data_IF_621197899625
#
_entry.id   IF_621197899625
#
_cell.length_a   1.000
_cell.length_b   1.000
_cell.length_c   1.000
_cell.angle_alpha   90.00
_cell.angle_beta   90.00
_cell.angle_gamma   90.00
#
_symmetry.space_group_name_H-M   'P 1'
#
loop_
_entity.id
_entity.type
_entity.pdbx_description
1 polymer ?
#
# COMPACT_ATOMS: atom_id res chain seq x y z
N UNK A 1 34.33 40.86 -21.61
CA UNK A 1 35.00 41.47 -20.67
C UNK A 1 35.21 43.25 -20.17
N UNK A 2 34.38 43.36 -19.33
CA UNK A 2 34.75 44.86 -18.79
C UNK A 2 34.12 44.79 -17.11
N UNK A 3 35.72 45.07 -16.38
CA UNK A 3 35.10 45.06 -14.93
C UNK A 3 35.06 46.30 -14.34
N UNK A 4 34.50 46.88 -13.51
CA UNK A 4 34.13 48.12 -13.27
C UNK A 4 34.00 48.12 -11.74
N UNK A 5 34.85 49.25 -11.08
CA UNK A 5 34.99 49.86 -9.82
C UNK A 5 34.95 49.10 -8.30
N UNK A 6 36.19 49.14 -8.23
CA UNK A 6 36.50 49.22 -6.59
C UNK A 6 35.96 50.33 -5.46
N UNK A 7 35.98 50.03 -4.40
CA UNK A 7 35.65 51.13 -3.22
C UNK A 7 35.82 49.89 -1.88
N UNK A 8 37.08 49.91 -1.67
CA UNK A 8 37.57 51.11 -0.55
C UNK A 8 37.57 50.52 0.62
N UNK A 9 38.44 49.85 1.38
CA UNK A 9 38.74 49.92 3.01
C UNK A 9 39.78 50.86 3.45
N UNK A 10 38.95 51.43 4.05
CA UNK A 10 39.86 52.04 5.41
C UNK A 10 39.55 51.86 6.77
N UNK A 11 40.59 51.51 7.78
CA UNK A 11 40.37 51.55 8.98
C UNK A 11 40.04 52.86 9.57
N UNK A 12 39.53 53.15 10.89
CA UNK A 12 40.68 53.63 12.04
C UNK A 12 39.63 53.36 13.05
N UNK A 13 40.50 52.71 14.52
CA UNK A 13 40.33 52.58 15.64
C UNK A 13 39.82 53.81 16.53
N UNK A 14 39.31 53.75 17.54
CA UNK A 14 39.33 54.46 18.90
C UNK A 14 39.13 53.62 19.79
N UNK A 15 39.94 53.70 20.95
CA UNK A 15 39.98 52.95 22.45
C UNK A 15 38.60 53.66 23.51
N UNK A 16 38.23 52.76 24.46
CA UNK A 16 37.82 53.58 25.67
C UNK A 16 36.37 53.30 26.57
N UNK A 17 36.97 52.39 27.33
CA UNK A 17 36.71 52.55 28.65
C UNK A 17 34.44 52.24 29.53
N UNK A 18 35.04 51.02 30.15
CA UNK A 18 33.95 51.02 30.88
C UNK A 18 32.86 51.35 31.52
N UNK A 19 32.09 50.07 31.39
CA UNK A 19 30.54 50.40 32.25
C UNK A 19 30.41 49.06 32.49
N UNK A 20 30.33 48.95 33.43
CA UNK A 20 29.14 47.41 34.52
C UNK A 20 28.10 48.24 34.41
N UNK A 21 26.86 46.84 33.98
CA UNK A 21 25.65 47.14 34.62
C UNK A 21 25.26 45.49 33.74
N UNK A 22 25.10 44.89 34.88
CA UNK A 22 24.35 43.42 34.97
C UNK A 22 22.54 44.05 34.44
N UNK A 23 22.25 42.69 34.64
CA UNK A 23 20.68 42.11 34.04
C UNK A 23 20.25 42.28 32.55
N UNK A 24 20.04 40.84 31.79
CA UNK A 24 18.89 40.35 31.40
C UNK A 24 19.33 38.75 31.05
N UNK A 25 18.83 37.95 31.89
CA UNK A 25 18.98 36.38 31.57
C UNK A 25 17.72 36.34 31.27
N UNK A 26 17.13 36.10 29.95
CA UNK A 26 16.22 36.21 29.94
C UNK A 26 16.09 35.97 27.54
N UNK A 27 16.82 34.85 27.49
CA UNK A 27 15.95 34.33 26.22
C UNK A 27 16.65 32.90 25.88
N UNK A 28 16.84 32.21 26.76
CA UNK A 28 16.86 30.93 26.31
C UNK A 28 15.66 29.68 25.83
N UNK A 29 14.67 30.63 26.38
CA UNK A 29 13.38 29.94 26.36
C UNK A 29 12.24 29.77 24.91
N UNK A 30 12.97 30.36 23.79
CA UNK A 30 12.07 30.73 22.75
C UNK A 30 12.46 29.71 21.61
N UNK A 31 14.12 28.99 21.83
CA UNK A 31 14.33 27.85 21.04
C UNK A 31 14.21 26.94 21.05
N UNK A 32 13.66 26.56 22.51
CA UNK A 32 13.21 25.00 22.83
C UNK A 32 11.69 24.45 22.37
N UNK A 33 11.31 25.80 22.26
CA UNK A 33 9.87 25.70 22.22
C UNK A 33 9.50 25.74 20.60
N UNK A 34 10.39 25.95 19.92
CA UNK A 34 10.45 26.24 18.24
C UNK A 34 10.78 24.73 17.86
N UNK A 35 11.73 24.02 18.55
CA UNK A 35 12.30 23.29 18.30
C UNK A 35 11.08 21.45 18.82
N UNK A 36 10.38 21.78 19.57
CA UNK A 36 9.47 21.08 20.14
C UNK A 36 8.02 21.26 19.16
N UNK A 37 7.89 22.11 18.26
CA UNK A 37 7.00 22.69 17.40
C UNK A 37 6.88 21.99 16.02
N UNK A 38 8.95 21.90 16.03
CA UNK A 38 9.36 21.87 14.45
C UNK A 38 9.36 19.82 14.38
N UNK A 39 9.30 19.54 15.67
CA UNK A 39 9.72 17.70 15.99
C UNK A 39 7.82 17.63 15.67
N UNK A 40 7.07 18.46 16.46
CA UNK A 40 6.21 17.63 16.65
C UNK A 40 4.77 18.01 15.16
N UNK A 41 5.59 18.89 14.27
CA UNK A 41 5.01 19.00 12.80
C UNK A 41 5.69 18.22 11.88
N UNK A 42 6.84 17.83 11.81
CA UNK A 42 7.44 16.51 11.56
C UNK A 42 6.80 15.28 11.54
N UNK A 43 6.48 14.88 13.31
CA UNK A 43 5.83 13.51 13.65
C UNK A 43 4.79 13.68 12.75
N UNK A 44 3.57 14.72 12.52
CA UNK A 44 2.23 14.96 12.08
C UNK A 44 2.91 14.51 10.44
N UNK A 45 3.68 15.14 9.91
CA UNK A 45 3.65 15.03 8.77
C UNK A 45 4.16 13.86 8.15
N UNK A 46 5.17 12.69 8.94
CA UNK A 46 5.80 11.56 8.64
C UNK A 46 4.32 10.34 9.27
N UNK A 47 3.21 10.68 10.08
CA UNK A 47 2.14 10.01 10.55
C UNK A 47 1.40 9.79 8.90
N UNK A 48 1.13 11.05 8.31
CA UNK A 48 0.30 11.32 7.38
C UNK A 48 0.54 10.37 5.98
N UNK A 49 1.86 10.44 5.87
CA UNK A 49 2.21 9.70 4.50
C UNK A 49 2.62 8.12 4.88
N UNK A 50 2.84 8.22 6.25
CA UNK A 50 2.27 6.37 6.45
C UNK A 50 1.08 6.12 6.17
N UNK A 51 -0.25 6.75 6.86
CA UNK A 51 -1.56 6.46 6.93
C UNK A 51 -1.96 6.32 5.02
N UNK A 52 -1.47 7.57 4.42
CA UNK A 52 -1.33 7.46 3.10
C UNK A 52 -1.13 6.40 2.35
N UNK A 53 0.58 6.09 2.36
CA UNK A 53 0.70 4.80 2.14
C UNK A 53 0.13 3.40 2.55
N UNK A 54 -0.50 3.25 3.70
CA UNK A 54 -1.53 2.30 3.57
C UNK A 54 -2.41 1.99 3.29
N UNK A 55 -3.24 3.19 3.04
CA UNK A 55 -4.69 3.70 2.52
C UNK A 55 -4.60 3.00 0.58
N UNK A 56 -3.66 3.08 0.14
CA UNK A 56 -3.14 3.07 -1.03
C UNK A 56 -2.87 1.88 -1.59
N UNK A 57 -2.34 0.40 0.05
CA UNK A 57 -1.90 -0.33 -0.42
C UNK A 57 -3.78 -1.21 -0.31
N UNK A 58 -4.74 -0.67 0.62
CA UNK A 58 -5.46 -1.47 1.20
C UNK A 58 -6.29 -1.61 -0.72
N UNK A 59 -6.75 -0.09 -1.07
CA UNK A 59 -7.51 0.09 -2.03
C UNK A 59 -7.19 -0.87 -3.32
N UNK A 60 -5.89 -1.13 -3.49
CA UNK A 60 -5.54 -2.15 -4.45
C UNK A 60 -5.88 -3.45 -4.38
N UNK A 61 -5.33 -3.44 -3.18
CA UNK A 61 -6.04 -4.83 -2.47
C UNK A 61 -7.43 -4.88 -2.61
N UNK A 62 -8.12 -4.38 -2.18
CA UNK A 62 -10.11 -4.62 -2.39
C UNK A 62 -10.31 -4.19 -3.53
N UNK A 63 -9.45 -3.42 -4.78
CA UNK A 63 -9.56 -3.74 -6.21
C UNK A 63 -9.55 -5.19 -6.43
N UNK A 64 -8.70 -5.87 -6.63
CA UNK A 64 -7.95 -6.78 -6.15
C UNK A 64 -9.36 -8.34 -5.97
N UNK A 65 -9.39 -7.95 -4.82
CA UNK A 65 -10.94 -8.74 -4.17
C UNK A 65 -12.36 -8.67 -4.65
N UNK A 66 -12.26 -7.85 -5.39
CA UNK A 66 -13.60 -7.12 -6.03
C UNK A 66 -13.87 -7.85 -7.76
N UNK A 67 -12.64 -7.42 -8.33
CA UNK A 67 -12.45 -7.65 -9.62
C UNK A 67 -12.35 -9.26 -9.55
N UNK A 68 -11.69 -10.24 -8.42
CA UNK A 68 -11.99 -11.53 -8.30
C UNK A 68 -13.39 -12.15 -7.97
N UNK A 69 -14.04 -11.68 -7.58
CA UNK A 69 -15.58 -11.77 -7.02
C UNK A 69 -16.74 -11.48 -8.24
N UNK A 70 -15.58 -10.81 -9.06
CA UNK A 70 -16.56 -11.03 -10.43
C UNK A 70 -16.22 -11.85 -11.23
N UNK A 71 -15.41 -12.78 -11.21
CA UNK A 71 -14.95 -13.56 -12.22
C UNK A 71 -15.49 -14.80 -11.28
N UNK A 72 -15.81 -14.81 -10.08
CA UNK A 72 -15.95 -16.01 -9.38
C UNK A 72 -18.00 -15.99 -9.68
N UNK A 73 -18.57 -15.19 -9.78
CA UNK A 73 -20.18 -14.67 -10.71
C UNK A 73 -19.96 -15.42 -11.74
N UNK A 74 -19.29 -15.52 -12.70
CA UNK A 74 -19.08 -15.76 -13.96
C UNK A 74 -18.92 -17.18 -14.17
N UNK A 75 -17.81 -17.10 -13.47
CA UNK A 75 -17.59 -18.61 -13.41
C UNK A 75 -18.24 -20.08 -13.19
N UNK A 76 -19.55 -18.84 -11.29
CA UNK A 76 -20.30 -20.35 -10.97
C UNK A 76 -21.44 -20.13 -11.63
N UNK A 77 -21.64 -18.93 -12.39
CA UNK A 77 -22.98 -18.76 -12.86
C UNK A 77 -24.35 -18.64 -12.13
N UNK A 78 -23.70 -18.38 -10.72
CA UNK A 78 -24.73 -18.33 -9.37
C UNK A 78 -24.44 -17.67 -8.33
N UNK A 79 -25.55 -16.81 -7.52
CA UNK A 79 -24.90 -16.06 -6.40
C UNK A 79 -24.64 -16.84 -4.91
N UNK A 80 -24.05 -18.18 -5.12
CA UNK A 80 -24.01 -18.97 -4.09
C UNK A 80 -23.11 -18.51 -2.69
N UNK A 81 -22.19 -16.88 -3.00
CA UNK A 81 -21.58 -16.45 -2.28
C UNK A 81 -22.12 -14.90 -2.10
N UNK A 82 -22.04 -13.92 -1.29
CA UNK A 82 -22.53 -12.77 -1.13
C UNK A 82 -20.86 -11.73 -1.15
N UNK A 83 -21.02 -10.65 -2.25
CA UNK A 83 -19.68 -9.83 -2.69
C UNK A 83 -19.60 -9.42 -1.45
N UNK A 84 -17.99 -9.68 -1.50
CA UNK A 84 -17.62 -8.09 -0.71
C UNK A 84 -17.75 -6.70 -0.95
N UNK A 85 -17.91 -5.43 0.10
CA UNK A 85 -18.65 -4.45 0.20
C UNK A 85 -17.97 -3.25 -0.14
N UNK A 86 -17.09 -3.52 -1.98
CA UNK A 86 -16.10 -2.92 -2.06
C UNK A 86 -16.58 -2.76 -3.39
N UNK A 87 -16.46 -1.31 -3.76
CA UNK A 87 -17.28 -0.66 -4.90
C UNK A 87 -16.03 -0.44 -5.92
N UNK A 88 -16.11 -0.68 -7.59
CA UNK A 88 -15.81 -1.00 -8.62
C UNK A 88 -16.58 -0.38 -9.33
N UNK A 89 -16.11 0.57 -10.64
CA UNK A 89 -16.97 0.20 -11.98
C UNK A 89 -17.57 -1.02 -12.08
N UNK A 90 -18.83 -0.90 -12.97
CA UNK A 90 -19.23 -2.01 -14.03
C UNK A 90 -18.41 -2.70 -14.61
N UNK A 91 -18.13 -3.84 -14.86
CA UNK A 91 -17.20 -4.95 -15.16
C UNK A 91 -18.24 -5.89 -16.43
N UNK A 92 -19.25 -5.97 -16.34
CA UNK A 92 -20.31 -6.21 -16.89
C UNK A 92 -20.27 -6.59 -18.52
N UNK A 93 -20.31 -5.57 -19.61
CA UNK A 93 -20.40 -5.56 -20.69
C UNK A 93 -18.73 -6.06 -21.00
N UNK A 94 -17.57 -5.88 -20.17
CA UNK A 94 -16.39 -6.76 -20.65
C UNK A 94 -16.04 -8.34 -20.55
N UNK A 95 -15.52 -8.70 -21.69
CA UNK A 95 -14.89 -10.18 -21.32
C UNK A 95 -14.51 -10.70 -20.76
N UNK A 96 -14.41 -12.05 -20.11
CA UNK A 96 -13.45 -12.38 -19.50
C UNK A 96 -12.04 -12.31 -19.75
N UNK A 97 -11.40 -12.34 -20.97
CA UNK A 97 -9.81 -12.10 -21.08
C UNK A 97 -9.57 -10.75 -20.27
N UNK A 98 -10.46 -9.86 -20.74
CA UNK A 98 -10.49 -7.79 -20.52
C UNK A 98 -10.49 -8.01 -19.05
N UNK A 99 -11.55 -9.04 -18.21
CA UNK A 99 -11.58 -8.78 -16.89
C UNK A 99 -10.16 -9.21 -16.10
N UNK A 100 -9.74 -10.09 -17.06
CA UNK A 100 -8.26 -10.99 -16.51
C UNK A 100 -7.60 -10.37 -16.70
N UNK A 101 -7.12 -9.29 -17.72
CA UNK A 101 -6.30 -8.41 -17.79
C UNK A 101 -6.33 -7.50 -16.74
N UNK A 102 -7.69 -6.64 -16.18
CA UNK A 102 -7.86 -5.60 -15.43
C UNK A 102 -6.89 -5.98 -14.30
N UNK A 103 -7.70 -7.28 -13.93
CA UNK A 103 -7.35 -8.01 -12.54
C UNK A 103 -5.46 -8.48 -12.47
N UNK A 104 -4.90 -8.94 -13.76
CA UNK A 104 -3.18 -8.95 -13.44
C UNK A 104 -2.49 -7.37 -13.38
N UNK A 105 -3.00 -6.29 -13.97
CA UNK A 105 -2.97 -5.02 -14.13
C UNK A 105 -2.99 -4.31 -12.86
N UNK A 106 -4.09 -4.94 -11.69
CA UNK A 106 -4.19 -4.90 -10.20
C UNK A 106 -2.95 -5.63 -9.27
N UNK A 107 -2.84 -6.60 -9.63
CA UNK A 107 -1.78 -7.71 -9.37
C UNK A 107 -0.27 -6.61 -9.22
N UNK A 108 -0.11 -6.20 -10.41
CA UNK A 108 1.01 -5.48 -10.49
C UNK A 108 1.03 -4.46 -9.83
N UNK A 109 0.48 -3.38 -9.68
CA UNK A 109 0.16 -2.65 -8.79
C UNK A 109 -0.06 -2.59 -7.35
N UNK A 110 -0.52 -4.02 -7.11
CA UNK A 110 -0.55 -4.11 -5.55
C UNK A 110 1.01 -5.20 -5.14
N UNK A 111 1.85 -5.19 -5.77
CA UNK A 111 3.14 -5.79 -6.21
C UNK A 111 4.02 -3.99 -6.05
N UNK A 112 3.51 -3.35 -6.87
CA UNK A 112 4.17 -1.53 -6.61
C UNK A 112 3.87 -1.09 -5.40
N UNK A 113 2.50 -1.09 -5.15
CA UNK A 113 1.86 -0.64 -3.69
C UNK A 113 2.69 -0.88 -2.38
N UNK A 114 2.88 -2.27 -2.31
CA UNK A 114 3.39 -3.04 -1.07
C UNK A 114 5.06 -2.60 -0.92
N UNK A 115 5.77 -2.49 -2.50
CA UNK A 115 7.52 -1.86 -2.38
C UNK A 115 6.93 -0.58 -2.21
N UNK A 116 6.59 0.12 -2.37
CA UNK A 116 6.56 1.66 -2.10
C UNK A 116 5.86 1.94 -0.76
N UNK A 117 5.20 1.17 -0.27
CA UNK A 117 4.85 1.27 1.19
C UNK A 117 5.56 1.65 2.05
N UNK A 118 5.58 2.29 3.07
CA UNK A 118 6.69 2.71 3.99
C UNK A 118 6.78 1.72 4.87
N UNK A 119 8.44 1.36 5.22
CA UNK A 119 8.52 0.12 6.34
C UNK A 119 7.97 0.03 7.78
N UNK A 120 7.60 1.58 8.10
CA UNK A 120 7.00 1.27 9.74
C UNK A 120 5.78 1.07 9.38
N UNK A 121 5.13 0.61 8.91
CA UNK A 121 3.58 0.04 8.86
C UNK A 121 3.27 -1.17 7.50
N UNK A 122 4.11 -0.74 6.60
CA UNK A 122 4.58 -2.22 5.98
C UNK A 122 3.76 -3.83 6.27
N UNK A 123 4.68 -3.76 7.44
CA UNK A 123 4.62 -5.09 7.98
C UNK A 123 3.07 -5.17 8.68
N UNK A 124 2.35 -4.52 9.31
CA UNK A 124 1.29 -4.47 9.66
C UNK A 124 -0.09 -4.40 8.72
N UNK A 125 0.43 -3.74 7.51
CA UNK A 125 -0.94 -3.43 6.73
C UNK A 125 -0.60 -5.08 5.60
N UNK A 126 0.46 -5.97 5.32
CA UNK A 126 0.71 -7.07 5.27
C UNK A 126 0.23 -8.01 5.70
N UNK A 127 -0.09 -8.12 7.41
CA UNK A 127 -0.15 -9.03 8.36
C UNK A 127 -2.16 -8.86 8.18
N UNK A 128 -2.82 -7.62 7.93
CA UNK A 128 -4.27 -7.49 7.82
C UNK A 128 -4.18 -8.03 6.73
N UNK A 129 -3.71 -7.90 5.27
CA UNK A 129 -4.43 -8.02 4.59
C UNK A 129 -4.22 -9.63 4.28
N UNK A 130 -3.24 -10.21 5.00
CA UNK A 130 -2.94 -11.69 4.83
C UNK A 130 -4.62 -12.50 5.71
N UNK A 131 -4.84 -11.76 6.43
CA UNK A 131 -5.71 -12.14 7.29
C UNK A 131 -7.00 -12.23 7.07
N UNK A 132 -7.46 -10.57 6.10
CA UNK A 132 -8.63 -10.79 5.56
C UNK A 132 -8.75 -11.64 3.82
N UNK A 133 -7.50 -12.05 3.06
CA UNK A 133 -7.30 -13.05 2.42
C UNK A 133 -7.80 -14.64 3.06
N UNK A 134 -7.22 -14.67 4.15
CA UNK A 134 -7.58 -16.42 4.70
C UNK A 134 -8.74 -16.13 5.03
N UNK A 135 -9.56 -15.03 5.48
CA UNK A 135 -11.18 -14.66 5.92
C UNK A 135 -11.84 -15.12 4.38
N UNK A 136 -11.30 -14.74 3.33
CA UNK A 136 -12.00 -15.07 2.03
C UNK A 136 -12.27 -15.93 1.29
N UNK A 137 -11.22 -16.73 1.87
CA UNK A 137 -10.68 -18.58 1.29
C UNK A 137 -11.73 -19.48 2.11
N UNK A 138 -11.53 -18.66 3.70
CA UNK A 138 -13.17 -19.21 4.52
C UNK A 138 -14.42 -19.68 3.97
N UNK A 139 -14.52 -18.77 3.32
CA UNK A 139 -16.25 -18.67 2.73
C UNK A 139 -16.47 -19.81 1.40
N UNK A 140 -15.02 -19.92 0.80
CA UNK A 140 -15.32 -20.44 -0.53
C UNK A 140 -14.79 -22.15 0.57
N UNK A 141 -14.40 -22.24 1.20
CA UNK A 141 -13.98 -23.23 1.57
C UNK A 141 -15.49 -24.24 2.12
N UNK A 142 -16.12 -23.42 2.87
CA UNK A 142 -17.31 -23.37 3.53
C UNK A 142 -18.87 -23.79 2.13
N UNK A 143 -18.33 -23.13 1.35
CA UNK A 143 -19.66 -23.53 0.33
C UNK A 143 -19.17 -24.37 -0.54
N UNK A 144 -17.36 -25.28 -0.09
CA UNK A 144 -16.89 -26.17 -1.09
C UNK A 144 -16.87 -25.93 -2.50
N UNK A 145 -16.49 -24.83 -2.79
CA UNK A 145 -16.35 -24.53 -3.98
C UNK A 145 -15.01 -25.06 -4.77
N UNK A 146 -15.21 -25.45 -6.02
CA UNK A 146 -13.69 -26.18 -6.66
C UNK A 146 -12.20 -25.04 -6.23
N UNK A 147 -11.55 -26.03 -6.33
CA UNK A 147 -9.97 -25.55 -5.85
C UNK A 147 -9.58 -25.26 -6.70
N UNK A 148 -9.85 -25.52 -8.45
CA UNK A 148 -8.79 -25.70 -9.72
C UNK A 148 -9.48 -24.37 -10.46
N UNK A 149 -10.28 -23.60 -9.65
CA UNK A 149 -10.77 -22.40 -10.06
C UNK A 149 -10.03 -21.18 -11.01
N UNK A 150 -9.98 -20.51 -11.92
CA UNK A 150 -9.46 -19.49 -11.85
C UNK A 150 -9.22 -18.47 -10.94
N UNK A 151 -10.62 -18.26 -9.74
CA UNK A 151 -10.53 -18.04 -9.34
C UNK A 151 -9.42 -18.17 -7.67
N UNK A 152 -9.31 -19.10 -7.39
CA UNK A 152 -8.64 -19.43 -6.54
C UNK A 152 -7.00 -19.28 -6.93
N UNK A 153 -6.46 -19.30 -8.60
CA UNK A 153 -5.50 -19.45 -8.69
C UNK A 153 -5.35 -17.89 -9.03
N UNK A 154 -5.94 -17.06 -9.05
CA UNK A 154 -5.51 -15.82 -8.88
C UNK A 154 -5.27 -14.94 -7.51
N UNK A 155 -6.47 -15.60 -6.65
CA UNK A 155 -6.85 -15.31 -4.90
C UNK A 155 -5.18 -15.95 -4.52
N UNK A 156 -4.59 -16.85 -4.91
CA UNK A 156 -2.82 -17.86 -4.76
C UNK A 156 -2.21 -16.40 -4.96
N UNK A 157 -2.20 -15.76 -6.66
CA UNK A 157 -1.18 -14.96 -6.01
C UNK A 157 -1.20 -13.65 -5.47
N UNK A 158 -2.08 -13.03 -5.12
CA UNK A 158 -3.00 -11.90 -4.43
C UNK A 158 -1.91 -12.41 -2.60
N UNK A 159 -1.98 -14.00 -2.41
CA UNK A 159 -1.46 -13.88 -0.99
C UNK A 159 0.42 -14.30 -1.45
N UNK A 160 0.38 -14.73 -2.92
CA UNK A 160 1.93 -14.84 -3.07
C UNK A 160 2.75 -13.18 -2.97
N UNK A 161 2.12 -12.74 -3.21
CA UNK A 161 2.18 -11.32 -3.07
C UNK A 161 2.56 -10.09 -1.77
N UNK A 162 1.71 -11.11 -1.25
CA UNK A 162 1.47 -10.45 0.17
C UNK A 162 2.80 -11.22 1.18
N UNK A 163 3.07 -12.42 0.72
CA UNK A 163 4.09 -13.15 1.37
C UNK A 163 5.42 -13.05 0.99
N UNK A 164 5.78 -12.39 -0.15
CA UNK A 164 6.88 -12.67 -1.07
C UNK A 164 7.38 -11.36 -1.54
N UNK A 165 6.51 -10.20 -1.52
CA UNK A 165 6.45 -8.94 -2.27
C UNK A 165 6.76 -8.96 -3.68
N UNK A 166 5.99 -10.48 -4.22
CA UNK A 166 6.25 -10.00 -5.66
C UNK A 166 5.32 -11.60 -6.31
N UNK A 167 4.86 -11.97 -7.49
CA UNK A 167 4.49 -13.21 -8.17
C UNK A 167 4.77 -13.48 -9.29
N UNK A 168 4.31 -14.76 -10.14
CA UNK A 168 4.59 -14.47 -11.83
C UNK A 168 3.38 -13.88 -12.15
N UNK A 169 3.66 -12.84 -12.63
CA UNK A 169 2.44 -12.46 -13.95
C UNK A 169 2.62 -13.10 -15.32
N UNK A 170 1.43 -13.71 -15.51
CA UNK A 170 1.11 -13.98 -17.29
C UNK A 170 2.06 -12.67 -17.97
N UNK A 171 3.15 -13.62 -18.88
CA UNK A 171 4.10 -12.62 -19.72
C UNK A 171 3.41 -11.72 -20.87
N UNK A 172 2.14 -11.68 -21.14
CA UNK A 172 1.59 -10.85 -22.14
C UNK A 172 1.83 -9.31 -21.97
N UNK A 173 2.04 -9.25 -20.57
CA UNK A 173 2.25 -7.26 -20.09
C UNK A 173 4.08 -7.29 -20.24
N UNK A 174 4.72 -8.30 -21.03
CA UNK A 174 6.10 -7.71 -20.92
C UNK A 174 6.48 -8.26 -22.90
N UNK A 175 5.48 -8.69 -23.56
CA UNK A 175 5.97 -9.03 -24.86
C UNK A 175 5.92 -7.80 -25.72
N UNK A 176 7.23 -7.02 -25.79
CA UNK A 176 8.04 -5.97 -26.49
C UNK A 176 9.06 -6.40 -26.40
N UNK A 177 9.94 -6.79 -27.19
CA UNK A 177 11.06 -6.57 -26.98
C UNK A 177 12.10 -5.45 -27.90
N UNK A 178 12.51 -4.31 -26.83
CA UNK A 178 12.93 -3.61 -27.38
C UNK A 178 12.04 -1.84 -26.31
N UNK A 179 12.50 -2.06 -24.91
CA UNK A 179 13.11 -0.48 -24.60
C UNK A 179 13.85 -0.58 -23.47
N UNK A 180 14.67 0.80 -23.19
CA UNK A 180 15.87 0.32 -22.51
C UNK A 180 15.47 0.35 -20.81
N UNK A 181 16.42 -0.02 -20.16
CA UNK A 181 16.25 0.42 -18.56
C UNK A 181 15.00 -0.12 -17.75
N UNK A 182 14.58 -1.29 -17.68
CA UNK A 182 14.04 -2.30 -17.09
C UNK A 182 13.30 -2.05 -16.64
N UNK A 183 12.22 -0.62 -17.05
CA UNK A 183 10.40 -0.44 -16.76
C UNK A 183 9.89 -0.78 -17.67
N UNK A 184 8.84 -1.29 -18.20
CA UNK A 184 7.90 -1.30 -19.45
C UNK A 184 7.50 0.04 -19.60
N UNK A 185 6.48 0.94 -20.53
CA UNK A 185 6.07 1.99 -20.87
C UNK A 185 4.81 1.86 -19.87
N UNK A 186 3.89 0.32 -19.99
CA UNK A 186 2.98 0.19 -19.05
C UNK A 186 2.86 0.49 -17.27
N UNK A 187 4.16 -0.09 -17.75
CA UNK A 187 4.94 0.01 -15.75
C UNK A 187 4.75 1.66 -15.12
N UNK A 188 5.33 2.21 -16.31
CA UNK A 188 5.71 3.50 -15.98
C UNK A 188 4.25 4.81 -15.75
N UNK A 189 2.87 4.11 -16.89
CA UNK A 189 1.82 4.79 -16.40
C UNK A 189 1.07 4.08 -15.70
N UNK A 190 1.20 3.17 -14.72
CA UNK A 190 0.62 2.70 -13.97
C UNK A 190 1.45 2.96 -12.41
N UNK A 191 2.73 3.64 -12.33
CA UNK A 191 3.30 4.28 -11.55
C UNK A 191 2.81 5.48 -11.33
N UNK A 192 2.54 6.46 -13.17
CA UNK A 192 2.12 7.59 -12.62
C UNK A 192 0.48 7.84 -12.54
N UNK A 193 -0.60 6.76 -12.83
CA UNK A 193 -1.42 6.76 -11.95
C UNK A 193 -1.75 6.31 -11.00
N UNK A 194 -0.74 5.50 -10.33
CA UNK A 194 -0.51 5.22 -9.10
C UNK A 194 0.42 6.57 -7.70
N UNK A 195 1.13 7.40 -8.55
CA UNK A 195 0.99 8.74 -7.94
C UNK A 195 0.51 9.67 -7.73
N UNK A 196 -0.93 9.71 -8.81
CA UNK A 196 -2.19 10.46 -8.88
C UNK A 196 -3.13 10.17 -7.55
N UNK A 197 -3.05 8.88 -7.25
CA UNK A 197 -3.71 8.64 -6.04
C UNK A 197 -3.19 8.42 -5.28
N UNK A 198 -1.67 8.69 -4.77
CA UNK A 198 -0.94 9.36 -3.43
C UNK A 198 -1.16 10.15 -3.32
N UNK A 199 -1.22 11.54 -4.14
CA UNK A 199 -1.33 12.95 -3.88
C UNK A 199 -2.83 13.04 -3.68
N UNK A 200 -3.73 12.68 -4.45
CA UNK A 200 -5.49 12.51 -3.88
C UNK A 200 -5.66 11.75 -2.01
N UNK A 201 -5.24 10.98 -1.52
CA UNK A 201 -5.01 10.10 -0.54
C UNK A 201 -4.19 11.18 0.72
N UNK A 202 -3.01 11.44 -0.03
CA UNK A 202 -2.15 12.62 1.11
C UNK A 202 -2.85 13.80 1.15
N UNK A 203 -3.61 14.46 0.12
CA UNK A 203 -4.68 15.63 0.40
C UNK A 203 -5.83 15.11 1.53
N UNK A 204 -6.63 13.93 1.11
CA UNK A 204 -7.30 13.51 2.18
C UNK A 204 -7.14 13.61 3.63
N UNK A 205 -6.06 12.76 4.06
CA UNK A 205 -5.26 13.05 5.17
C UNK A 205 -4.38 14.29 5.37
N UNK A 206 -4.57 14.94 5.06
CA UNK A 206 -4.31 16.92 5.40
C UNK A 206 -5.59 17.42 5.61
N UNK A 207 -6.69 16.82 5.04
CA UNK A 207 -8.12 17.63 5.21
C UNK A 207 -8.25 17.26 6.52
N UNK A 208 -8.18 15.77 6.72
CA UNK A 208 -8.84 15.58 7.80
C UNK A 208 -7.60 14.79 8.75
N UNK A 209 -6.67 15.31 9.93
CA UNK A 209 -5.74 14.71 10.59
C UNK A 209 -6.16 13.30 11.46
N UNK A 210 -7.38 13.19 11.85
CA UNK A 210 -7.56 12.24 12.71
C UNK A 210 -8.35 10.77 11.78
N UNK A 211 -8.26 10.97 10.39
CA UNK A 211 -8.73 9.85 9.34
C UNK A 211 -7.95 8.96 9.51
N UNK A 212 -7.88 7.86 9.57
CA UNK A 212 -6.82 6.71 9.61
C UNK A 212 -7.29 5.51 8.24
N UNK A 213 -6.30 4.87 7.86
CA UNK A 213 -6.58 4.18 7.17
C UNK A 213 -7.45 2.67 6.78
N UNK A 214 -8.41 2.63 6.23
CA UNK A 214 -9.64 1.79 6.08
C UNK A 214 -9.22 0.39 5.26
N UNK A 215 -9.65 -0.50 6.17
CA UNK A 215 -8.97 -1.69 5.75
C UNK A 215 -10.90 -2.08 4.65
N UNK A 216 -10.77 -2.81 3.27
CA UNK A 216 -11.52 -3.17 2.62
C UNK A 216 -12.30 -4.01 3.52
N UNK A 217 -13.71 -3.80 3.05
CA UNK A 217 -14.90 -4.49 3.66
C UNK A 217 -15.36 -6.45 3.00
N UNK A 218 -13.88 -6.81 2.74
CA UNK A 218 -14.35 -8.25 2.78
C UNK A 218 -14.67 -9.32 3.16
N UNK A 219 -15.85 -9.86 2.41
CA UNK A 219 -16.21 -11.14 3.07
C UNK A 219 -15.48 -11.66 4.17
N UNK A 220 -15.37 -12.06 4.98
CA UNK A 220 -14.83 -13.15 6.03
C UNK A 220 -15.33 -14.55 6.42
N UNK A 221 -15.19 -15.55 6.42
CA UNK A 221 -15.27 -16.84 7.61
C UNK A 221 -14.00 -17.25 8.68
N UNK A 222 -14.22 -18.32 8.81
CA UNK A 222 -13.06 -18.75 9.94
C UNK A 222 -11.70 -19.18 9.15
N UNK A 223 -10.97 -17.98 9.67
CA UNK A 223 -9.33 -17.81 8.73
C UNK A 223 -8.94 -19.41 8.83
N UNK A 224 -8.69 -20.20 9.89
CA UNK A 224 -8.62 -21.69 9.61
C UNK A 224 -9.05 -22.60 8.52
N UNK A 225 -10.29 -22.38 8.25
CA UNK A 225 -10.92 -22.91 6.85
C UNK A 225 -9.62 -22.25 5.90
N UNK A 226 -9.66 -20.84 6.24
CA UNK A 226 -8.95 -20.02 4.76
C UNK A 226 -7.71 -20.85 4.74
N UNK A 227 -6.90 -21.14 5.61
CA UNK A 227 -4.91 -21.54 5.91
C UNK A 227 -5.67 -22.95 4.88
N UNK A 228 -6.37 -23.81 5.61
CA UNK A 228 -7.19 -25.42 5.06
C UNK A 228 -6.96 -25.09 3.54
N UNK A 229 -7.44 -24.38 3.19
CA UNK A 229 -7.84 -24.42 1.32
C UNK A 229 -6.49 -24.03 0.57
N UNK A 230 -6.26 -22.67 1.46
CA UNK A 230 -4.63 -22.54 1.07
C UNK A 230 -3.64 -23.45 0.90
N UNK A 231 -3.34 -24.33 1.80
CA UNK A 231 -2.45 -25.22 1.64
C UNK A 231 -2.83 -26.00 0.38
N UNK A 232 -4.29 -26.54 0.34
CA UNK A 232 -4.50 -27.43 -1.20
C UNK A 232 -4.61 -26.89 -1.96
N UNK A 233 -4.46 -25.30 -2.09
CA UNK A 233 -4.35 -25.12 -3.82
C UNK A 233 -2.83 -24.39 -4.14
N UNK A 234 -2.37 -23.99 -3.06
CA UNK A 234 -0.51 -23.87 -2.94
C UNK A 234 0.24 -23.51 -1.35
N UNK A 235 0.65 -25.20 -1.81
CA UNK A 235 1.62 -25.50 -0.96
C UNK A 235 2.80 -25.25 -0.80
N UNK A 236 3.31 -24.41 -2.20
CA UNK A 236 4.51 -23.48 -1.88
C UNK A 236 4.55 -22.44 -1.26
N UNK A 237 2.98 -22.10 -0.66
CA UNK A 237 3.19 -21.01 0.30
C UNK A 237 2.52 -21.29 1.66
N UNK A 238 2.84 -22.76 2.06
CA UNK A 238 2.12 -22.96 3.65
C UNK A 238 3.07 -22.19 4.45
N UNK A 239 4.51 -22.11 4.53
CA UNK A 239 5.23 -21.64 5.35
C UNK A 239 5.23 -19.91 5.26
N UNK A 240 4.17 -19.58 4.92
CA UNK A 240 3.65 -17.85 4.92
C UNK A 240 2.51 -17.65 5.70
N UNK A 241 1.75 -18.68 6.25
CA UNK A 241 0.45 -19.01 6.88
C UNK A 241 0.95 -18.37 8.10
N UNK A 242 0.12 -17.48 8.60
CA UNK A 242 0.15 -17.30 10.13
C UNK A 242 0.18 -18.43 10.69
N UNK A 243 0.87 -18.96 11.82
CA UNK A 243 0.72 -19.89 12.42
C UNK A 243 -0.35 -20.00 13.45
N UNK A 244 -0.88 -19.23 14.18
CA UNK A 244 -2.33 -19.07 14.49
C UNK A 244 -3.57 -19.73 13.58
N UNK A 245 -3.41 -19.77 12.29
CA UNK A 245 -4.28 -20.88 11.79
C UNK A 245 -3.86 -21.90 11.08
N UNK A 246 -2.62 -22.13 11.54
CA UNK A 246 -2.40 -23.81 11.72
C UNK A 246 -2.93 -25.05 12.97
N UNK A 247 -3.04 -24.49 14.04
CA UNK A 247 -3.42 -25.20 14.93
C UNK A 247 -4.86 -25.48 14.57
N UNK A 248 -4.88 -26.72 15.33
CA UNK A 248 -5.67 -27.52 15.29
C UNK A 248 -5.92 -27.57 16.48
N UNK A 249 -7.12 -26.94 17.56
CA UNK A 249 -7.24 -27.58 18.45
C UNK A 249 -6.81 -28.78 19.01
N UNK A 250 -5.65 -29.39 19.82
CA UNK A 250 -5.84 -30.60 20.43
C UNK A 250 -6.52 -31.00 21.71
N UNK A 251 -7.79 -32.16 21.06
CA UNK A 251 -8.77 -32.87 21.68
C UNK A 251 -8.35 -33.58 22.38
#
# INVERSE_FOLDING_TARGET
>A
MSFGKQTRWRDSSHQGMTGHNGHHGHNDHHEDQGHYQQQAQQLKYCQRTADASAQMVYEVYGNCIAILEEFEQREQKSNRLKKSNISLPDQSHKGDHDVRRILEAQLLMLETQIKSCRDDVRDKVIKNLKDLTMGWYAERHDKQLPTESYTDKYAGKIFEILARGRTSHPSDFYQKPGDVAGVSKEEMQLVLASQHKISENDRSFTDDPTRRPETPSVRSGDKRRGAERLRTIRKDLENYIPPEYLVTDMK
#
